data_IF_758283137124
#
_entry.id   IF_758283137124
#
_cell.length_a   1.000
_cell.length_b   1.000
_cell.length_c   1.000
_cell.angle_alpha   90.00
_cell.angle_beta   90.00
_cell.angle_gamma   90.00
#
_symmetry.space_group_name_H-M   'P 1'
#
loop_
_entity.id
_entity.type
_entity.pdbx_description
1 polymer ?
#
# COMPACT_ATOMS: atom_id res chain seq x y z
N UNK A 1 -6.83 -4.93 64.09
CA UNK A 1 -8.55 -5.09 63.94
C UNK A 1 -8.78 -6.73 64.35
N UNK A 2 -8.97 -6.91 65.19
CA UNK A 2 -9.97 -8.54 65.63
C UNK A 2 -10.75 -8.21 64.51
N UNK A 3 -11.14 -9.24 63.81
CA UNK A 3 -12.39 -9.73 62.68
C UNK A 3 -13.73 -9.99 63.17
N UNK A 4 -13.91 -10.58 64.80
CA UNK A 4 -15.04 -10.82 65.08
C UNK A 4 -14.83 -10.56 66.37
N UNK A 5 -15.68 -9.81 67.32
CA UNK A 5 -15.62 -9.75 69.08
C UNK A 5 -16.45 -10.14 69.60
N UNK A 6 -17.53 -11.01 68.81
CA UNK A 6 -18.27 -12.04 69.94
C UNK A 6 -18.24 -13.52 70.07
N UNK A 7 -18.83 -14.01 71.00
CA UNK A 7 -18.46 -15.29 71.23
C UNK A 7 -19.09 -16.52 70.11
N UNK A 8 -18.58 -17.53 70.33
CA UNK A 8 -19.21 -18.27 69.12
C UNK A 8 -18.35 -18.38 68.10
N UNK A 9 -17.09 -18.37 67.80
CA UNK A 9 -16.17 -17.92 66.92
C UNK A 9 -15.40 -19.45 66.25
N UNK A 10 -14.63 -19.47 65.13
CA UNK A 10 -14.28 -20.70 64.80
C UNK A 10 -12.82 -19.95 64.54
N UNK A 11 -11.34 -20.75 64.89
CA UNK A 11 -10.42 -20.04 64.18
C UNK A 11 -10.66 -20.58 62.73
N UNK A 12 -9.86 -20.03 61.80
CA UNK A 12 -10.09 -19.53 60.79
C UNK A 12 -8.13 -19.99 60.14
N UNK A 13 -7.36 -19.74 61.10
CA UNK A 13 -5.96 -20.20 60.65
C UNK A 13 -5.20 -19.08 60.88
N UNK A 14 -3.74 -18.93 61.77
CA UNK A 14 -3.04 -17.61 61.67
C UNK A 14 -3.59 -17.08 62.57
N UNK A 15 -4.06 -17.49 63.53
CA UNK A 15 -4.51 -17.16 64.63
C UNK A 15 -5.76 -16.32 64.83
N UNK A 16 -6.81 -16.13 63.29
CA UNK A 16 -8.11 -15.32 62.94
C UNK A 16 -9.16 -16.25 63.28
N UNK A 17 -9.87 -15.75 63.57
CA UNK A 17 -11.07 -15.40 63.67
C UNK A 17 -12.01 -15.36 62.79
N UNK A 18 -13.13 -16.63 62.50
CA UNK A 18 -13.90 -16.68 61.77
C UNK A 18 -15.55 -17.24 62.03
N UNK A 19 -16.05 -16.46 61.26
CA UNK A 19 -17.49 -17.22 61.48
C UNK A 19 -17.82 -18.83 61.39
N UNK A 20 -19.07 -19.05 62.34
CA UNK A 20 -19.41 -20.32 62.59
C UNK A 20 -20.78 -20.49 62.49
N UNK A 21 -21.26 -21.58 61.63
CA UNK A 21 -22.84 -21.37 62.00
C UNK A 21 -23.25 -22.41 62.79
N UNK A 22 -24.74 -22.04 63.88
CA UNK A 22 -25.41 -22.31 64.80
C UNK A 22 -25.96 -23.92 64.41
N UNK A 23 -25.45 -24.77 65.11
CA UNK A 23 -25.55 -26.07 65.11
C UNK A 23 -26.27 -26.61 66.89
N UNK A 24 -27.14 -26.50 67.03
CA UNK A 24 -28.46 -26.49 68.65
C UNK A 24 -27.95 -28.64 68.56
N UNK A 25 -28.36 -29.26 67.32
CA UNK A 25 -28.14 -30.78 67.50
C UNK A 25 -26.94 -31.23 68.18
N UNK A 26 -25.55 -30.93 67.89
CA UNK A 26 -24.21 -31.12 68.37
C UNK A 26 -24.01 -29.90 69.73
N UNK A 27 -24.89 -29.42 70.24
CA UNK A 27 -24.00 -28.12 70.90
C UNK A 27 -23.72 -27.45 70.93
N UNK A 28 -23.36 -26.92 69.80
CA UNK A 28 -22.49 -25.77 68.80
C UNK A 28 -23.10 -24.27 69.00
N UNK A 29 -22.53 -23.79 69.71
CA UNK A 29 -22.99 -22.62 69.29
C UNK A 29 -22.37 -21.51 68.00
N UNK A 30 -23.39 -21.02 67.63
CA UNK A 30 -23.20 -20.02 66.13
C UNK A 30 -22.36 -18.64 66.68
N UNK A 31 -22.02 -18.07 65.41
CA UNK A 31 -21.09 -16.91 65.78
C UNK A 31 -21.65 -16.16 66.64
N UNK A 32 -21.75 -15.06 67.35
CA UNK A 32 -22.36 -14.12 68.15
C UNK A 32 -22.06 -12.33 66.87
N UNK A 33 -22.95 -11.91 66.25
CA UNK A 33 -22.68 -10.60 65.45
C UNK A 33 -22.73 -9.58 66.75
N UNK A 34 -22.09 -8.94 66.95
CA UNK A 34 -22.01 -7.74 68.35
C UNK A 34 -22.65 -6.47 67.52
N UNK A 35 -23.06 -5.94 68.44
CA UNK A 35 -23.82 -4.38 67.67
C UNK A 35 -22.63 -3.65 67.10
N UNK A 36 -21.32 -3.85 67.81
CA UNK A 36 -19.87 -3.03 68.20
C UNK A 36 -19.32 -3.70 66.36
N UNK A 37 -19.42 -4.95 66.19
CA UNK A 37 -19.10 -5.63 64.84
C UNK A 37 -19.91 -4.91 63.74
N UNK A 38 -21.39 -5.03 63.68
CA UNK A 38 -22.43 -4.46 62.67
C UNK A 38 -22.22 -2.73 62.32
N UNK A 39 -21.96 -1.88 63.61
CA UNK A 39 -21.87 -0.35 63.66
C UNK A 39 -20.69 -0.47 62.71
N UNK A 40 -19.32 -0.94 63.08
CA UNK A 40 -17.69 -0.88 62.30
C UNK A 40 -17.74 -1.26 60.87
N UNK A 41 -19.14 -2.11 60.21
CA UNK A 41 -19.73 -2.34 58.39
C UNK A 41 -20.19 -1.16 58.17
N UNK A 42 -21.22 -0.63 58.57
CA UNK A 42 -21.67 0.55 58.51
C UNK A 42 -20.78 1.69 58.24
N UNK A 43 -19.88 1.97 59.34
CA UNK A 43 -19.31 3.08 59.18
C UNK A 43 -18.00 3.19 58.16
N UNK A 44 -17.42 2.35 57.45
CA UNK A 44 -16.79 1.83 56.77
C UNK A 44 -17.54 2.20 55.26
N UNK A 45 -18.87 1.37 55.28
CA UNK A 45 -19.65 2.11 54.28
C UNK A 45 -20.08 3.50 53.75
N UNK A 46 -20.16 4.03 55.11
CA UNK A 46 -20.73 5.45 54.90
C UNK A 46 -19.31 6.37 54.31
N UNK A 47 -18.07 5.69 55.14
CA UNK A 47 -17.03 6.90 54.69
C UNK A 47 -16.49 6.34 53.05
N UNK A 48 -17.29 5.18 51.97
CA UNK A 48 -16.69 4.97 51.13
C UNK A 48 -17.81 6.11 50.38
N UNK A 49 -19.38 6.71 50.61
CA UNK A 49 -20.34 6.71 50.48
C UNK A 49 -19.79 8.35 50.22
N UNK A 50 -18.89 8.70 51.85
CA UNK A 50 -18.66 10.25 51.80
C UNK A 50 -17.52 10.26 50.67
N UNK A 51 -16.48 9.66 50.60
CA UNK A 51 -15.14 9.91 49.91
C UNK A 51 -16.07 9.77 48.35
N UNK A 52 -16.64 9.09 47.96
CA UNK A 52 -17.46 9.32 46.52
C UNK A 52 -18.54 10.68 46.65
N UNK A 53 -18.77 11.35 47.85
CA UNK A 53 -19.31 12.22 47.87
C UNK A 53 -20.93 12.66 48.02
N UNK A 54 -21.11 11.50 48.21
CA UNK A 54 -22.15 11.02 48.46
C UNK A 54 -23.09 11.82 49.77
N UNK A 55 -24.16 11.71 50.09
CA UNK A 55 -24.79 12.31 51.69
C UNK A 55 -25.55 10.77 52.20
N UNK A 56 -25.43 10.31 53.36
CA UNK A 56 -25.83 8.77 53.66
C UNK A 56 -26.94 8.87 53.79
N UNK A 57 -28.16 8.03 52.82
CA UNK A 57 -29.87 7.79 53.35
C UNK A 57 -30.02 6.54 53.30
N UNK A 58 -31.00 6.71 54.38
CA UNK A 58 -31.72 5.26 54.60
C UNK A 58 -32.68 4.80 53.99
N UNK A 59 -33.17 5.88 52.85
CA UNK A 59 -34.13 5.36 52.20
C UNK A 59 -33.60 4.97 50.98
N UNK A 60 -31.82 5.07 50.75
CA UNK A 60 -31.10 4.17 49.31
C UNK A 60 -30.32 3.21 50.16
N UNK A 61 -30.66 1.85 49.88
CA UNK A 61 -29.71 0.89 49.88
C UNK A 61 -28.66 0.56 49.17
N UNK A 62 -28.77 1.63 47.89
CA UNK A 62 -27.87 1.21 46.52
C UNK A 62 -26.75 2.15 46.78
N UNK A 63 -26.72 3.17 47.70
CA UNK A 63 -25.14 4.12 48.04
C UNK A 63 -24.25 3.15 48.00
N UNK A 64 -24.03 2.59 48.39
CA UNK A 64 -22.48 1.45 48.28
C UNK A 64 -22.21 1.47 47.06
N UNK A 65 -23.02 0.93 46.03
CA UNK A 65 -23.02 0.13 45.09
C UNK A 65 -22.66 1.92 43.78
N UNK A 66 -23.58 2.70 43.72
CA UNK A 66 -23.54 3.83 43.79
C UNK A 66 -21.96 4.66 43.88
N UNK A 67 -21.40 4.43 44.98
CA UNK A 67 -20.36 5.27 45.89
C UNK A 67 -19.07 4.57 44.76
N UNK A 68 -19.33 3.14 44.27
CA UNK A 68 -18.10 2.44 43.81
C UNK A 68 -17.93 2.80 42.41
N UNK A 69 -19.26 3.32 41.90
CA UNK A 69 -19.69 3.76 40.36
C UNK A 69 -18.92 4.61 40.26
N UNK A 70 -19.08 6.14 41.06
CA UNK A 70 -18.30 7.23 41.24
C UNK A 70 -16.93 7.33 41.13
N UNK A 71 -16.52 6.50 42.22
CA UNK A 71 -15.01 6.02 42.22
C UNK A 71 -14.25 5.40 40.94
N UNK A 72 -14.84 4.37 40.66
CA UNK A 72 -14.19 3.96 39.38
C UNK A 72 -14.22 4.65 37.97
N UNK A 73 -15.48 5.67 37.97
CA UNK A 73 -15.49 6.43 36.88
C UNK A 73 -14.02 7.65 37.07
N UNK A 74 -13.85 7.98 38.48
CA UNK A 74 -13.58 9.21 38.75
C UNK A 74 -11.48 9.18 38.54
N UNK A 75 -11.72 7.34 38.52
CA UNK A 75 -10.31 6.00 38.04
C UNK A 75 -9.91 6.76 36.84
N UNK A 76 -10.94 6.26 36.37
CA UNK A 76 -10.73 5.85 34.53
C UNK A 76 -10.72 7.53 34.26
N UNK A 77 -11.26 8.38 34.28
CA UNK A 77 -11.04 9.85 34.15
C UNK A 77 -9.88 10.63 34.59
N UNK A 78 -9.19 9.91 35.26
CA UNK A 78 -7.76 10.65 35.87
C UNK A 78 -6.75 9.56 34.71
N UNK A 79 -7.05 7.99 34.67
CA UNK A 79 -6.30 7.38 33.73
C UNK A 79 -6.08 8.16 32.56
N UNK A 80 -7.30 8.64 31.81
CA UNK A 80 -7.52 9.29 30.33
C UNK A 80 -6.84 10.88 30.22
N UNK A 81 -6.59 11.46 31.38
CA UNK A 81 -6.09 12.62 31.27
C UNK A 81 -4.44 12.08 31.65
N UNK A 82 -3.91 11.04 32.49
CA UNK A 82 -2.41 11.27 32.40
C UNK A 82 -1.99 10.45 31.40
N UNK A 83 -2.88 9.19 30.36
CA UNK A 83 -2.41 8.98 28.88
C UNK A 83 -3.01 9.70 27.85
N UNK A 84 -3.59 10.95 27.42
CA UNK A 84 -4.04 11.72 26.44
C UNK A 84 -3.46 10.69 24.91
N UNK A 85 -4.68 10.28 24.11
CA UNK A 85 -4.34 9.70 22.98
C UNK A 85 -3.29 10.89 22.02
N UNK A 86 -2.51 10.24 21.32
CA UNK A 86 -2.01 10.83 20.38
C UNK A 86 -2.84 11.37 18.88
N UNK A 87 -2.83 12.74 18.15
CA UNK A 87 -3.21 13.05 17.24
C UNK A 87 -2.31 12.40 15.80
N UNK A 88 -3.19 12.16 15.64
CA UNK A 88 -2.29 11.60 13.67
C UNK A 88 -0.57 12.73 13.25
N UNK A 89 -0.76 14.18 13.47
CA UNK A 89 0.17 14.55 13.56
C UNK A 89 1.40 14.44 14.77
N UNK A 90 1.11 14.74 16.08
CA UNK A 90 2.08 14.04 16.44
C UNK A 90 2.14 12.51 16.62
N UNK A 91 1.40 11.87 16.41
CA UNK A 91 1.59 10.37 15.79
C UNK A 91 2.84 10.15 14.70
N UNK A 92 2.57 10.81 13.95
CA UNK A 92 3.81 10.99 12.58
C UNK A 92 4.93 11.75 12.66
N UNK A 93 4.98 12.54 13.75
CA UNK A 93 6.31 13.26 14.11
C UNK A 93 6.86 12.57 15.44
N UNK A 94 6.31 11.12 16.32
CA UNK A 94 6.84 10.32 16.66
C UNK A 94 7.75 11.36 17.87
N UNK A 95 7.01 12.48 18.32
CA UNK A 95 7.94 12.94 19.06
C UNK A 95 7.75 12.78 20.42
N UNK A 96 6.38 12.11 21.22
CA UNK A 96 5.97 12.17 22.64
C UNK A 96 5.64 10.21 22.64
N UNK A 97 6.43 10.41 23.90
CA UNK A 97 6.42 8.62 24.59
C UNK A 97 5.57 8.53 25.53
N UNK A 98 4.94 9.62 25.75
CA UNK A 98 3.48 9.40 27.02
C UNK A 98 1.70 9.00 26.34
N UNK A 99 1.82 9.31 24.93
CA UNK A 99 0.72 8.94 24.43
C UNK A 99 0.51 7.68 23.27
N UNK A 100 -1.32 7.38 23.90
CA UNK A 100 -1.33 6.30 23.65
C UNK A 100 -2.22 6.57 22.21
N UNK A 101 -1.54 5.32 21.10
CA UNK A 101 -2.38 5.64 19.71
C UNK A 101 -3.48 4.57 19.73
N UNK A 102 -4.44 5.07 19.40
CA UNK A 102 -5.86 4.48 19.50
C UNK A 102 -6.16 4.06 17.81
N UNK A 103 -6.47 3.07 17.67
CA UNK A 103 -7.08 2.10 16.25
C UNK A 103 -7.44 3.54 15.11
N UNK A 104 -7.96 4.26 15.16
CA UNK A 104 -7.96 5.08 13.95
C UNK A 104 -6.97 5.97 14.08
N UNK A 105 -6.59 6.77 14.93
CA UNK A 105 -4.95 7.41 15.24
C UNK A 105 -4.08 6.64 14.41
N UNK A 106 -3.67 5.32 14.72
CA UNK A 106 -3.11 3.97 13.54
C UNK A 106 -3.02 3.61 11.96
N UNK A 107 -4.85 4.10 11.78
CA UNK A 107 -5.55 3.90 10.57
C UNK A 107 -4.65 5.02 9.64
N UNK A 108 -5.05 6.36 10.18
CA UNK A 108 -4.95 7.69 9.79
C UNK A 108 -2.91 7.56 9.56
N UNK A 109 -2.11 7.58 10.45
CA UNK A 109 -0.75 7.02 10.43
C UNK A 109 -0.99 6.22 9.17
N UNK A 110 -1.08 4.79 9.22
CA UNK A 110 -0.62 3.86 8.33
C UNK A 110 -1.17 4.81 6.56
N UNK A 111 -2.21 5.26 6.66
CA UNK A 111 -2.50 6.28 5.54
C UNK A 111 -1.94 7.21 5.00
N UNK A 112 -1.53 8.08 5.61
CA UNK A 112 -0.60 9.00 5.75
C UNK A 112 0.95 9.02 5.22
N UNK A 113 1.25 7.33 5.31
CA UNK A 113 2.50 6.90 5.22
C UNK A 113 2.60 6.06 4.15
N UNK A 114 1.57 5.99 3.52
CA UNK A 114 1.69 5.28 1.98
C UNK A 114 1.84 6.79 0.74
N UNK A 115 2.78 6.20 0.39
CA UNK A 115 3.22 6.93 -1.15
C UNK A 115 1.90 6.64 -1.78
N UNK A 116 1.65 8.25 -2.26
CA UNK A 116 1.42 7.82 -3.97
C UNK A 116 2.12 7.79 -4.95
N UNK A 117 1.34 7.13 -6.18
CA UNK A 117 1.76 6.91 -7.48
C UNK A 117 2.84 8.35 -7.73
N UNK A 118 2.48 9.48 -7.70
CA UNK A 118 3.04 10.50 -8.42
C UNK A 118 4.81 10.81 -7.43
N UNK A 119 4.50 10.74 -5.82
CA UNK A 119 5.18 10.53 -4.84
C UNK A 119 6.93 9.48 -5.51
N UNK A 120 6.27 8.20 -5.93
CA UNK A 120 7.06 6.85 -6.10
C UNK A 120 7.40 7.21 -7.40
N UNK A 121 6.69 7.94 -8.62
CA UNK A 121 7.15 7.78 -9.73
C UNK A 121 8.10 9.13 -9.60
N UNK A 122 8.10 9.97 -8.94
CA UNK A 122 8.80 11.20 -8.83
C UNK A 122 10.65 10.52 -7.63
N UNK A 123 10.67 9.73 -7.52
CA UNK A 123 11.42 9.37 -6.30
C UNK A 123 11.43 10.08 -4.96
N UNK A 124 10.64 11.20 -5.06
CA UNK A 124 10.76 12.72 -4.41
C UNK A 124 10.88 12.46 -2.86
N UNK A 125 10.33 11.03 -2.51
CA UNK A 125 10.07 11.36 -0.87
C UNK A 125 10.96 9.51 -0.54
N UNK A 126 11.42 9.78 0.49
CA UNK A 126 12.00 8.59 1.29
C UNK A 126 11.67 8.43 2.59
N UNK A 127 10.60 8.61 3.11
CA UNK A 127 10.40 8.49 4.78
C UNK A 127 8.83 7.67 4.41
N UNK A 128 8.10 7.55 2.65
CA UNK A 128 6.70 6.79 3.00
C UNK A 128 7.27 5.39 2.20
N UNK A 129 6.45 4.64 2.85
CA UNK A 129 5.89 2.99 2.54
C UNK A 129 5.55 3.29 0.74
N UNK A 130 5.92 1.81 -0.10
CA UNK A 130 5.13 2.08 -1.03
C UNK A 130 4.63 0.66 -1.36
N UNK A 131 2.90 0.55 -1.48
CA UNK A 131 2.53 -0.51 -1.54
C UNK A 131 2.65 -1.37 -2.72
N UNK A 132 2.12 -2.41 -3.00
CA UNK A 132 2.56 -3.56 -4.01
C UNK A 132 1.47 -2.84 -5.61
N UNK A 133 -0.01 -1.90 -5.19
CA UNK A 133 -0.91 -1.37 -5.89
C UNK A 133 0.24 -0.32 -6.66
N UNK A 134 0.88 0.62 -5.73
CA UNK A 134 1.92 1.59 -5.98
C UNK A 134 2.64 0.79 -7.02
N UNK A 135 3.29 -0.11 -6.71
CA UNK A 135 4.54 -0.46 -7.45
C UNK A 135 4.46 -1.26 -8.71
N UNK A 136 2.66 -1.36 -8.76
CA UNK A 136 2.43 -2.28 -10.33
C UNK A 136 2.55 -1.21 -11.27
N UNK A 137 2.43 0.30 -11.43
CA UNK A 137 2.19 1.33 -12.06
C UNK A 137 3.73 1.72 -12.65
N UNK A 138 4.69 1.45 -11.84
CA UNK A 138 5.95 1.16 -12.20
C UNK A 138 6.87 0.86 -13.74
N UNK A 139 6.08 -0.65 -13.57
CA UNK A 139 6.46 -0.57 -15.26
C UNK A 139 5.43 -0.53 -16.07
N UNK A 140 6.02 0.70 -17.46
CA UNK A 140 5.14 0.90 -18.27
C UNK A 140 5.37 -0.31 -19.38
N UNK A 141 4.51 -0.83 -20.27
CA UNK A 141 5.01 -1.97 -21.06
C UNK A 141 3.79 -1.19 -22.46
N UNK A 142 4.24 -1.38 -23.56
CA UNK A 142 3.45 -1.38 -25.46
C UNK A 142 3.87 -2.53 -25.28
N UNK A 143 2.80 -2.71 -26.15
CA UNK A 143 2.99 -4.13 -26.85
C UNK A 143 1.71 -4.24 -28.11
N UNK A 144 2.34 -3.82 -29.67
CA UNK A 144 1.27 -4.06 -30.13
C UNK A 144 1.94 -4.71 -31.39
N UNK A 145 1.08 -5.84 -32.31
CA UNK A 145 0.81 -6.26 -33.25
C UNK A 145 1.18 -5.64 -34.43
N UNK A 146 2.02 -5.62 -35.57
CA UNK A 146 1.93 -4.72 -37.18
C UNK A 146 0.63 -5.48 -37.56
N UNK A 147 -0.07 -4.21 -38.28
CA UNK A 147 -1.46 -5.20 -39.59
C UNK A 147 -0.09 -5.92 -40.71
N UNK A 148 -0.44 -7.25 -40.87
CA UNK A 148 -0.36 -8.52 -41.35
C UNK A 148 -0.91 -7.45 -42.63
N UNK A 149 -0.32 -7.93 -43.87
CA UNK A 149 0.20 -7.89 -45.26
C UNK A 149 0.12 -6.68 -45.47
N UNK A 150 0.90 -5.77 -45.18
CA UNK A 150 1.44 -4.23 -45.09
C UNK A 150 2.51 -4.53 -46.42
N UNK A 151 2.06 -3.23 -47.64
CA UNK A 151 2.97 -3.46 -48.31
C UNK A 151 4.03 -2.76 -48.42
N UNK A 152 5.28 -2.90 -48.20
CA UNK A 152 6.48 -2.52 -48.91
C UNK A 152 6.85 -1.99 -50.07
N UNK A 153 7.02 -0.65 -50.60
CA UNK A 153 7.69 -0.52 -51.79
C UNK A 153 8.95 -0.93 -51.63
N UNK A 154 9.72 -0.99 -53.01
CA UNK A 154 11.02 -0.42 -53.25
C UNK A 154 11.80 0.66 -53.16
N UNK A 155 13.03 0.97 -52.31
CA UNK A 155 13.65 2.24 -51.67
C UNK A 155 12.57 3.10 -51.06
N UNK A 156 11.86 2.87 -50.31
CA UNK A 156 10.77 4.07 -49.89
C UNK A 156 10.72 2.99 -48.38
N UNK A 157 11.31 4.39 -47.24
CA UNK A 157 11.00 3.81 -46.05
C UNK A 157 9.50 3.79 -45.74
N UNK A 158 9.05 2.88 -44.77
CA UNK A 158 7.54 1.97 -44.81
C UNK A 158 7.16 2.06 -43.42
N UNK A 159 6.59 3.14 -42.24
CA UNK A 159 6.23 2.46 -41.08
C UNK A 159 5.13 1.66 -41.10
N UNK A 160 4.73 0.42 -40.96
CA UNK A 160 3.89 -0.54 -40.93
C UNK A 160 2.89 -0.01 -39.72
N UNK A 161 1.53 -0.08 -40.33
CA UNK A 161 0.35 0.15 -39.60
C UNK A 161 0.67 -0.87 -38.32
N UNK A 162 0.31 -0.64 -37.02
CA UNK A 162 0.03 -1.35 -36.04
C UNK A 162 -1.68 -1.71 -36.10
N UNK A 163 -1.92 -2.99 -35.49
CA UNK A 163 -2.95 -3.64 -35.19
C UNK A 163 -3.33 -2.49 -33.42
N UNK A 164 -4.28 -3.29 -32.61
CA UNK A 164 -4.75 -2.91 -31.68
C UNK A 164 -3.68 -2.97 -30.56
N UNK A 165 -3.36 -2.24 -30.07
CA UNK A 165 -1.96 -2.10 -29.07
C UNK A 165 -2.59 -2.66 -27.58
N UNK A 166 -1.84 -3.47 -27.14
CA UNK A 166 -2.17 -3.62 -25.15
C UNK A 166 -0.70 -2.32 -24.27
N UNK A 167 -1.78 -1.19 -23.90
CA UNK A 167 -1.26 -0.60 -22.91
C UNK A 167 -1.25 -0.94 -22.12
N UNK A 168 -0.26 -1.19 -20.88
CA UNK A 168 -0.06 -1.17 -19.42
C UNK A 168 0.39 -0.03 -19.04
N UNK A 169 -0.67 0.86 -17.97
CA UNK A 169 -0.12 1.68 -16.83
C UNK A 169 0.64 2.73 -17.58
N UNK A 170 0.38 3.26 -19.02
CA UNK A 170 0.63 4.72 -19.56
C UNK A 170 -0.30 5.86 -18.68
N UNK A 171 0.84 6.33 -18.03
CA UNK A 171 0.10 7.26 -17.20
C UNK A 171 -0.75 8.75 -17.64
N UNK A 172 -0.18 9.16 -18.79
CA UNK A 172 -0.86 10.20 -19.51
C UNK A 172 -0.73 10.55 -21.04
N UNK A 173 -0.66 11.28 -22.02
CA UNK A 173 -0.92 11.37 -23.24
C UNK A 173 -0.23 10.38 -24.33
N UNK A 174 0.68 9.44 -23.73
CA UNK A 174 1.30 8.54 -24.19
C UNK A 174 -0.05 7.57 -25.15
N UNK A 175 0.73 8.55 -26.30
CA UNK A 175 -0.58 7.75 -27.35
C UNK A 175 0.08 6.69 -28.35
N UNK A 176 -0.90 6.00 -29.09
CA UNK A 176 -0.17 5.19 -29.73
C UNK A 176 -0.92 5.75 -31.57
N UNK A 177 -0.27 6.00 -32.27
CA UNK A 177 -1.86 6.64 -33.87
C UNK A 177 -0.35 6.27 -34.41
N UNK A 178 -1.27 5.80 -36.03
CA UNK A 178 -0.79 5.50 -36.74
C UNK A 178 0.96 5.07 -37.27
N UNK A 179 1.34 3.98 -36.45
CA UNK A 179 2.03 3.54 -36.32
C UNK A 179 3.72 4.12 -35.73
N UNK A 180 2.89 5.05 -34.50
CA UNK A 180 3.98 5.77 -33.83
C UNK A 180 3.46 5.68 -32.29
N UNK A 181 4.76 5.48 -31.16
CA UNK A 181 4.24 5.49 -29.88
C UNK A 181 4.80 7.24 -29.88
N UNK A 182 4.02 8.10 -29.47
CA UNK A 182 4.47 9.35 -28.84
C UNK A 182 4.36 9.55 -27.15
N UNK A 183 5.07 10.02 -26.88
CA UNK A 183 5.88 9.96 -25.40
C UNK A 183 4.98 10.91 -24.64
N UNK A 184 4.20 10.65 -23.72
CA UNK A 184 3.60 11.96 -22.75
C UNK A 184 4.13 12.50 -21.70
N UNK A 185 3.87 13.38 -20.88
CA UNK A 185 4.71 14.46 -20.02
C UNK A 185 5.51 13.28 -18.35
N UNK A 186 4.84 12.55 -18.49
CA UNK A 186 5.39 11.57 -16.65
C UNK A 186 5.94 10.57 -17.71
N UNK A 187 5.69 9.92 -18.99
CA UNK A 187 6.18 8.56 -19.48
C UNK A 187 7.60 9.07 -19.71
N UNK A 188 8.32 10.50 -19.91
CA UNK A 188 9.61 10.83 -20.70
C UNK A 188 10.68 9.76 -19.68
N UNK A 189 11.34 9.12 -20.08
CA UNK A 189 12.98 8.81 -19.57
C UNK A 189 13.76 7.65 -20.17
N UNK A 190 14.14 6.59 -20.17
CA UNK A 190 14.66 5.73 -20.71
C UNK A 190 14.11 4.42 -20.68
N UNK A 191 13.90 3.89 -22.53
CA UNK A 191 12.98 3.49 -22.98
C UNK A 191 13.74 2.40 -23.55
N UNK A 192 13.46 1.23 -23.53
CA UNK A 192 13.93 -0.26 -24.33
C UNK A 192 12.74 -0.67 -25.01
N UNK A 193 13.15 -0.29 -26.52
CA UNK A 193 11.87 -0.81 -27.86
C UNK A 193 12.59 -1.65 -28.42
N UNK A 194 11.88 -2.57 -28.88
CA UNK A 194 12.07 -3.40 -29.75
C UNK A 194 11.19 -3.54 -31.05
N UNK A 195 11.99 -3.88 -32.00
CA UNK A 195 10.62 -4.09 -33.14
C UNK A 195 11.11 -5.67 -33.74
N UNK A 196 10.07 -6.64 -33.58
CA UNK A 196 10.33 -7.89 -35.05
C UNK A 196 9.24 -7.87 -36.01
N UNK A 197 10.02 -8.39 -36.76
CA UNK A 197 8.83 -8.56 -38.70
C UNK A 197 9.20 -9.56 -38.93
N UNK A 198 8.30 -10.22 -39.90
CA UNK A 198 8.86 -11.79 -41.01
C UNK A 198 8.21 -10.69 -42.07
N UNK A 199 9.28 -11.09 -43.23
CA UNK A 199 8.55 -10.92 -44.74
C UNK A 199 8.29 -11.85 -45.57
N UNK A 200 7.67 -12.15 -46.59
CA UNK A 200 7.65 -12.97 -47.68
C UNK A 200 8.36 -12.65 -48.46
N UNK A 201 8.82 -13.26 -49.47
CA UNK A 201 9.94 -12.76 -50.50
C UNK A 201 11.05 -13.37 -50.41
N UNK A 202 11.98 -13.97 -51.50
CA UNK A 202 13.28 -14.06 -51.32
C UNK A 202 14.09 -12.66 -51.82
N UNK A 203 14.95 -12.37 -51.06
CA UNK A 203 14.83 -10.94 -51.24
C UNK A 203 16.38 -10.76 -49.93
N UNK A 204 17.54 -9.61 -50.79
CA UNK A 204 18.57 -9.64 -50.33
C UNK A 204 18.60 -7.78 -49.90
N UNK A 205 19.04 -7.05 -49.19
CA UNK A 205 19.56 -5.62 -48.81
C UNK A 205 18.02 -5.10 -47.44
N UNK A 206 17.58 -6.08 -47.44
CA UNK A 206 16.24 -5.76 -46.18
C UNK A 206 16.52 -5.21 -45.38
N UNK A 207 16.35 -4.19 -44.29
CA UNK A 207 16.71 -3.14 -43.08
C UNK A 207 15.17 -3.21 -42.43
N UNK A 208 14.76 -3.45 -41.02
CA UNK A 208 14.58 -2.69 -40.11
C UNK A 208 15.27 -1.87 -38.98
N UNK A 209 13.92 -0.45 -38.65
CA UNK A 209 15.06 0.48 -38.25
C UNK A 209 13.73 0.96 -37.12
N UNK A 210 14.33 1.59 -35.72
CA UNK A 210 13.72 2.23 -34.82
C UNK A 210 14.11 3.95 -35.32
N UNK A 211 12.85 4.39 -35.36
CA UNK A 211 13.52 5.63 -35.51
C UNK A 211 12.88 6.96 -34.12
N UNK A 212 13.26 8.52 -33.97
CA UNK A 212 12.68 9.06 -33.20
C UNK A 212 12.41 10.30 -34.02
N UNK A 213 11.52 10.60 -33.67
CA UNK A 213 10.60 11.98 -34.46
C UNK A 213 10.74 12.67 -35.57
N UNK A 214 10.89 11.25 -36.38
CA UNK A 214 10.64 11.22 -37.61
C UNK A 214 12.15 11.45 -38.58
N UNK A 215 12.99 11.99 -37.70
CA UNK A 215 14.29 11.72 -37.96
C UNK A 215 14.93 10.24 -38.10
N UNK A 216 15.02 9.45 -38.45
CA UNK A 216 16.17 8.28 -38.18
C UNK A 216 16.77 8.73 -37.09
N UNK A 217 16.84 8.70 -35.94
CA UNK A 217 18.12 8.69 -34.80
C UNK A 217 19.11 8.41 -35.48
N UNK A 218 19.63 7.83 -36.46
CA UNK A 218 21.02 8.02 -37.10
C UNK A 218 20.86 7.67 -38.69
N UNK A 219 21.49 8.95 -39.55
CA UNK A 219 22.38 8.71 -40.64
C UNK A 219 23.45 9.16 -40.38
N UNK A 220 24.66 8.57 -39.11
CA UNK A 220 25.96 9.05 -39.40
C UNK A 220 25.98 7.04 -39.80
N UNK A 221 27.07 6.82 -40.09
CA UNK A 221 27.19 5.20 -40.22
C UNK A 221 28.06 4.79 -38.97
N UNK A 222 27.82 5.78 -37.79
CA UNK A 222 28.26 5.07 -36.22
C UNK A 222 26.95 5.09 -35.49
N UNK A 223 26.11 5.59 -36.11
CA UNK A 223 24.84 5.14 -34.79
C UNK A 223 24.11 4.15 -35.09
N UNK A 224 24.12 2.97 -35.17
CA UNK A 224 23.80 1.74 -35.26
C UNK A 224 22.96 1.31 -33.72
N UNK A 225 21.52 1.82 -33.42
CA UNK A 225 21.43 0.73 -32.66
C UNK A 225 20.30 -0.19 -33.13
N UNK A 226 20.71 -0.85 -33.14
CA UNK A 226 19.70 -2.63 -33.91
C UNK A 226 19.85 -2.89 -35.14
N UNK A 227 20.62 -2.15 -36.06
CA UNK A 227 20.48 -2.87 -37.34
C UNK A 227 20.81 -4.23 -37.54
N UNK A 228 19.86 -5.21 -37.94
CA UNK A 228 20.06 -6.40 -38.57
C UNK A 228 20.18 -6.40 -40.01
N UNK A 229 21.19 -6.20 -40.94
CA UNK A 229 21.34 -6.64 -42.22
C UNK A 229 21.71 -7.73 -42.44
N UNK A 230 20.88 -8.75 -42.80
CA UNK A 230 21.31 -10.42 -43.51
C UNK A 230 21.53 -10.18 -44.86
N UNK A 231 22.53 -10.82 -45.61
CA UNK A 231 22.82 -11.11 -46.75
C UNK A 231 22.32 -12.33 -46.63
N UNK A 232 21.81 -12.51 -48.23
CA UNK A 232 20.98 -13.22 -48.79
C UNK A 232 20.40 -14.31 -47.85
N UNK A 233 19.86 -13.28 -47.32
CA UNK A 233 18.46 -13.76 -46.61
C UNK A 233 17.22 -14.90 -47.63
N UNK A 234 16.91 -15.90 -46.36
CA UNK A 234 16.03 -17.08 -46.92
C UNK A 234 14.06 -16.58 -46.72
N UNK A 235 13.28 -17.16 -47.77
CA UNK A 235 11.72 -16.76 -47.79
C UNK A 235 11.33 -17.02 -46.14
N UNK A 236 10.67 -15.60 -45.65
CA UNK A 236 10.30 -15.89 -43.75
C UNK A 236 11.36 -15.75 -43.01
N UNK A 237 12.39 -14.94 -43.13
CA UNK A 237 13.15 -14.81 -42.25
C UNK A 237 12.60 -13.18 -41.02
N UNK A 238 13.03 -13.67 -40.00
CA UNK A 238 12.68 -12.29 -39.01
C UNK A 238 13.79 -11.90 -38.89
N UNK A 239 13.03 -10.09 -38.61
CA UNK A 239 14.48 -9.26 -38.62
C UNK A 239 14.06 -8.59 -37.07
N UNK A 240 14.84 -8.55 -36.31
CA UNK A 240 14.80 -7.85 -34.25
C UNK A 240 15.51 -6.53 -34.61
N UNK A 241 15.31 -5.53 -33.95
CA UNK A 241 15.79 -4.33 -33.89
C UNK A 241 15.60 -4.36 -32.24
N UNK A 242 16.79 -3.95 -31.17
CA UNK A 242 16.44 -3.73 -29.74
C UNK A 242 17.19 -2.09 -29.52
N UNK A 243 16.74 -1.40 -29.35
CA UNK A 243 16.98 0.21 -28.54
C UNK A 243 16.69 0.44 -27.79
N UNK A 244 18.00 1.00 -26.51
CA UNK A 244 17.42 1.72 -25.36
C UNK A 244 17.65 3.43 -25.99
N UNK A 245 16.88 3.91 -25.80
CA UNK A 245 16.85 5.62 -26.01
C UNK A 245 16.06 6.14 -24.89
N UNK A 246 16.46 7.32 -24.93
CA UNK A 246 16.49 8.60 -23.74
C UNK A 246 15.24 9.39 -24.49
N UNK A 247 14.05 9.43 -24.19
CA UNK A 247 12.50 10.05 -24.88
C UNK A 247 12.29 11.04 -24.01
N UNK A 248 11.87 11.86 -23.90
CA UNK A 248 11.34 13.43 -23.60
C UNK A 248 9.51 13.29 -24.09
N UNK A 249 9.11 14.15 -23.24
CA UNK A 249 7.44 14.29 -23.68
C UNK A 249 7.03 15.12 -24.84
N UNK A 250 6.55 14.05 -25.84
CA UNK A 250 6.02 14.86 -26.93
C UNK A 250 7.07 14.02 -28.38
N UNK A 251 8.21 13.45 -28.04
CA UNK A 251 8.66 12.36 -28.50
C UNK A 251 8.28 11.26 -29.24
N UNK A 252 8.61 11.07 -30.69
CA UNK A 252 7.58 9.76 -30.96
C UNK A 252 8.54 8.76 -31.66
N UNK A 253 8.26 7.47 -31.55
CA UNK A 253 9.10 6.23 -31.61
C UNK A 253 8.47 5.54 -32.70
N UNK A 254 8.87 5.10 -34.05
CA UNK A 254 8.60 4.06 -34.88
C UNK A 254 9.80 2.92 -35.44
N UNK A 255 8.90 1.74 -35.59
CA UNK A 255 9.77 1.11 -36.58
C UNK A 255 9.19 1.19 -38.17
N UNK A 256 10.52 1.54 -38.80
CA UNK A 256 10.12 1.77 -40.34
C UNK A 256 10.99 0.63 -40.92
N UNK A 257 10.77 0.37 -42.13
CA UNK A 257 11.30 -0.59 -42.94
C UNK A 257 12.04 -0.17 -44.15
N UNK A 258 13.21 -0.99 -44.87
CA UNK A 258 13.15 -0.30 -45.80
C UNK A 258 13.80 -1.62 -46.76
N UNK A 259 14.16 -1.68 -48.15
CA UNK A 259 14.34 -3.20 -48.83
C UNK A 259 14.91 -2.35 -50.08
N UNK A 260 15.72 -2.27 -50.83
CA UNK A 260 16.44 -1.93 -52.36
C UNK A 260 16.23 -2.99 -53.75
N UNK A 261 15.18 -4.06 -53.23
CA UNK A 261 15.34 -5.13 -54.27
C UNK A 261 13.78 -4.31 -55.19
N UNK A 262 14.34 -4.99 -56.41
CA UNK A 262 12.76 -4.40 -57.13
C UNK A 262 11.38 -5.41 -56.90
N UNK A 263 10.16 -4.91 -57.34
CA UNK A 263 9.22 -5.05 -56.12
C UNK A 263 8.58 -4.38 -55.40
N UNK A 264 6.99 -5.12 -54.42
CA UNK A 264 6.66 -5.20 -53.39
C UNK A 264 7.09 -6.24 -52.21
N UNK A 265 7.49 -6.00 -51.19
CA UNK A 265 7.38 -7.09 -49.92
C UNK A 265 6.63 -6.68 -49.28
N UNK A 266 5.94 -8.43 -48.26
CA UNK A 266 4.65 -7.74 -47.69
C UNK A 266 5.22 -8.62 -46.02
N UNK A 267 4.71 -7.54 -45.08
CA UNK A 267 5.55 -7.87 -43.77
C UNK A 267 3.97 -8.76 -43.79
N UNK A 268 4.12 -10.29 -43.14
CA UNK A 268 3.29 -11.19 -43.07
C UNK A 268 2.74 -11.02 -41.35
N UNK A 269 3.83 -11.01 -40.48
CA UNK A 269 3.99 -10.58 -38.78
C UNK A 269 5.03 -9.82 -38.42
N UNK A 270 4.58 -8.91 -37.19
CA UNK A 270 5.68 -8.92 -36.55
C UNK A 270 5.11 -8.20 -35.39
N UNK A 271 5.47 -7.33 -34.71
CA UNK A 271 5.43 -6.74 -32.68
C UNK A 271 6.24 -5.32 -32.37
N UNK A 272 5.80 -4.57 -32.03
CA UNK A 272 6.53 -3.14 -31.32
C UNK A 272 6.21 -3.14 -30.19
N UNK A 273 7.20 -3.77 -29.21
CA UNK A 273 7.13 -3.06 -28.16
C UNK A 273 8.18 -2.37 -27.29
N UNK A 274 7.50 -1.29 -26.47
CA UNK A 274 8.21 -0.50 -25.62
C UNK A 274 7.88 -0.81 -24.42
N UNK A 275 9.09 -0.53 -23.44
CA UNK A 275 9.00 -0.71 -22.17
C UNK A 275 9.91 0.70 -21.37
N UNK A 276 9.25 1.44 -20.70
CA UNK A 276 10.30 2.60 -19.89
C UNK A 276 10.57 2.03 -18.60
N UNK A 277 12.33 1.88 -18.63
CA UNK A 277 13.23 1.19 -17.97
C UNK A 277 13.64 2.33 -16.41
N UNK A 278 13.51 3.85 -16.76
CA UNK A 278 14.21 4.36 -16.01
C UNK A 278 13.41 5.97 -15.85
N UNK A 279 13.53 6.48 -15.70
CA UNK A 279 13.39 8.28 -15.47
C UNK A 279 14.28 8.95 -16.20
#
# INVERSE_FOLDING_TARGET
>A
MDRINGAGTTDIGGGRRGFRDENLGAGVEGTEVTALWANMLQEEILKVCAMAGLSPSEADWTQLYQAIGVLDDALFADVVAAFPYATTAEAIAGVLLNKIINPKTLADVLTARIATQIETDGGTVNNKFIVPSVMRNIFRFFDASFTPSTSVPSNVMTCPAIGAAIEQNLIDTTTFSTAKLTIGARDAGVWLVMASIQYTGAAQNKSLRIHKNGAASSYTPLSRIGVMQNGVGADNDTYIVTAMVRLASGDQISADLLHTISGTQTVTQGRFTATRIAL
#
